data_IF_316572774995
#
_entry.id   IF_316572774995
#
_cell.length_a   1.000
_cell.length_b   1.000
_cell.length_c   1.000
_cell.angle_alpha   90.00
_cell.angle_beta   90.00
_cell.angle_gamma   90.00
#
_symmetry.space_group_name_H-M   'P 1'
#
loop_
_entity.id
_entity.type
_entity.pdbx_description
1 polymer ?
#
# COMPACT_ATOMS: atom_id res chain seq x y z
N UNK A 1 11.71 50.21 28.14
CA UNK A 1 10.39 49.77 28.15
C UNK A 1 11.04 48.07 27.64
N UNK A 2 11.69 47.75 26.22
CA UNK A 2 12.51 46.89 25.49
C UNK A 2 13.21 45.91 26.20
N UNK A 3 13.95 46.26 27.29
CA UNK A 3 14.79 45.64 28.40
C UNK A 3 14.35 45.15 29.32
N UNK A 4 13.18 45.39 29.80
CA UNK A 4 12.00 44.82 30.86
C UNK A 4 11.32 43.60 30.24
N UNK A 5 11.23 43.73 29.29
CA UNK A 5 9.99 42.61 28.64
C UNK A 5 10.57 41.45 28.49
N UNK A 6 12.00 41.65 27.92
CA UNK A 6 12.83 40.01 28.41
C UNK A 6 13.06 39.78 29.48
N UNK A 7 12.76 40.57 30.60
CA UNK A 7 13.30 40.41 31.74
C UNK A 7 12.00 39.25 32.60
N UNK A 8 10.52 39.77 31.75
CA UNK A 8 9.49 38.81 32.32
C UNK A 8 9.35 37.99 31.39
N UNK A 9 9.86 37.75 29.95
CA UNK A 9 9.62 36.21 29.75
C UNK A 9 10.64 35.32 30.11
N UNK A 10 12.01 35.65 30.18
CA UNK A 10 13.13 34.98 30.83
C UNK A 10 12.25 34.36 32.29
N UNK A 11 11.51 34.99 33.23
CA UNK A 11 11.24 34.61 34.70
C UNK A 11 9.82 33.94 34.32
N UNK A 12 9.16 33.96 33.59
CA UNK A 12 7.54 33.23 33.01
C UNK A 12 8.64 31.61 32.60
N UNK A 13 9.87 31.58 31.66
CA UNK A 13 10.58 30.33 31.80
C UNK A 13 10.56 29.47 32.80
N UNK A 14 11.57 30.12 33.48
CA UNK A 14 11.80 29.55 35.16
C UNK A 14 11.03 28.94 35.60
N UNK A 15 9.87 29.33 35.70
CA UNK A 15 8.46 28.90 37.07
C UNK A 15 7.35 27.62 36.47
N UNK A 16 8.23 27.26 35.22
CA UNK A 16 7.15 26.10 34.32
C UNK A 16 7.90 24.93 34.57
N UNK A 17 9.42 24.97 35.55
CA UNK A 17 9.86 23.84 35.51
C UNK A 17 10.66 23.55 36.86
N UNK A 18 9.17 24.23 38.05
CA UNK A 18 9.35 23.57 38.92
C UNK A 18 8.48 22.54 40.03
N UNK A 19 7.09 22.34 39.02
CA UNK A 19 6.35 21.76 39.37
C UNK A 19 6.17 20.31 38.96
N UNK A 20 7.95 19.97 39.25
CA UNK A 20 7.68 18.70 39.42
C UNK A 20 8.46 17.62 40.41
N UNK A 21 7.69 18.20 41.56
CA UNK A 21 8.12 18.22 43.13
C UNK A 21 7.15 16.85 43.28
N UNK A 22 8.14 15.67 43.49
CA UNK A 22 7.65 14.53 44.49
C UNK A 22 6.36 14.16 44.79
N UNK A 23 5.45 13.23 44.29
CA UNK A 23 4.76 12.31 45.08
C UNK A 23 5.10 10.91 45.45
N UNK A 24 4.98 10.40 46.47
CA UNK A 24 5.57 9.28 47.35
C UNK A 24 4.43 7.85 46.64
N UNK A 25 5.44 6.99 46.75
CA UNK A 25 4.64 5.49 46.18
C UNK A 25 3.47 5.71 46.90
N UNK A 26 2.66 5.58 45.49
CA UNK A 26 1.40 4.61 45.81
C UNK A 26 1.20 3.50 45.21
N UNK A 27 1.75 2.27 46.05
CA UNK A 27 1.58 0.66 45.16
C UNK A 27 0.27 0.58 44.72
N UNK A 28 0.23 -0.02 43.70
CA UNK A 28 -1.09 -0.53 42.94
C UNK A 28 -0.59 -0.92 41.68
N UNK A 29 0.15 -2.20 40.84
CA UNK A 29 -0.08 -2.27 39.63
C UNK A 29 -1.25 -2.57 38.58
N UNK A 30 -1.55 -1.59 38.39
CA UNK A 30 -2.95 -1.52 37.19
C UNK A 30 -2.36 -1.13 36.07
N UNK A 31 -0.76 -1.50 35.09
CA UNK A 31 -0.66 -2.07 33.93
C UNK A 31 -2.09 -1.96 32.95
N UNK A 32 -2.70 -1.09 32.69
CA UNK A 32 -3.80 -0.93 31.68
C UNK A 32 -3.25 -1.15 30.38
N UNK A 33 -3.03 -1.96 29.93
CA UNK A 33 -2.28 -1.81 28.60
C UNK A 33 -2.73 -1.05 27.63
N UNK A 34 -1.79 -0.64 27.41
CA UNK A 34 -2.63 1.27 26.38
C UNK A 34 -2.74 0.19 25.21
N UNK A 35 -3.72 0.44 24.52
CA UNK A 35 -3.89 0.42 23.12
C UNK A 35 -3.31 0.94 22.36
N UNK A 36 -2.69 0.27 21.32
CA UNK A 36 -1.48 0.82 20.41
C UNK A 36 -2.39 0.81 19.21
N UNK A 37 -3.24 1.32 18.67
CA UNK A 37 -3.77 2.01 17.29
C UNK A 37 -2.81 2.06 15.90
N UNK A 38 -2.84 1.07 15.42
CA UNK A 38 -1.63 1.29 13.78
C UNK A 38 -2.78 1.83 12.87
N UNK A 39 -1.85 2.15 11.61
CA UNK A 39 -2.71 3.37 10.27
C UNK A 39 -2.19 2.21 9.36
N UNK A 40 -3.15 1.39 9.18
CA UNK A 40 -3.26 0.58 7.96
C UNK A 40 -3.88 1.24 6.05
N UNK A 41 -3.12 1.28 5.48
CA UNK A 41 -3.94 1.48 3.99
C UNK A 41 -3.54 0.64 2.99
N UNK A 42 -4.49 0.86 2.14
CA UNK A 42 -4.66 0.43 0.63
C UNK A 42 -4.95 0.84 -0.43
N UNK A 43 -4.57 0.72 -1.75
CA UNK A 43 -4.90 1.66 -3.04
C UNK A 43 -6.39 1.38 -3.53
N UNK A 44 -7.23 0.56 -2.53
CA UNK A 44 -8.05 -0.19 -3.11
C UNK A 44 -9.51 0.17 -2.42
N UNK A 45 -10.43 -0.27 -3.22
CA UNK A 45 -11.79 -0.23 -2.48
C UNK A 45 -11.97 -0.98 -1.40
N UNK A 46 -13.56 -0.79 -0.46
CA UNK A 46 -13.47 -1.57 0.30
C UNK A 46 -13.44 -3.34 -0.24
N UNK A 47 -14.49 -2.94 -1.09
CA UNK A 47 -15.16 -4.39 -1.50
C UNK A 47 -14.10 -5.41 -2.39
N UNK A 48 -12.46 -4.42 -2.58
CA UNK A 48 -11.65 -5.09 -3.47
C UNK A 48 -11.16 -6.38 -2.19
N UNK A 49 -10.19 -7.54 -3.33
CA UNK A 49 -9.52 -8.51 -1.94
C UNK A 49 -8.64 -8.10 -1.13
N UNK A 50 -8.16 -7.03 -1.37
CA UNK A 50 -6.75 -6.50 -1.02
C UNK A 50 -7.40 -6.08 0.36
N UNK A 51 -8.70 -5.09 0.17
CA UNK A 51 -8.67 -4.33 1.28
C UNK A 51 -9.80 -5.27 2.28
N UNK A 52 -10.34 -6.31 2.31
CA UNK A 52 -10.77 -7.40 2.61
C UNK A 52 -9.62 -8.32 3.28
N UNK A 53 -8.52 -8.33 2.77
CA UNK A 53 -7.60 -9.13 3.52
C UNK A 53 -6.67 -8.20 4.70
N UNK A 54 -6.81 -7.10 4.70
CA UNK A 54 -6.17 -5.80 5.49
C UNK A 54 -6.82 -6.31 6.65
N UNK A 55 -8.48 -6.16 6.07
CA UNK A 55 -9.80 -5.46 7.31
C UNK A 55 -9.26 -7.34 8.34
N UNK A 56 -9.09 -8.11 7.58
CA UNK A 56 -9.48 -9.98 7.94
C UNK A 56 -7.88 -9.83 9.05
N UNK A 57 -7.05 -9.19 8.40
CA UNK A 57 -5.75 -8.90 9.37
C UNK A 57 -5.78 -7.97 10.71
N UNK A 58 -6.05 -6.95 10.49
CA UNK A 58 -6.76 -6.22 11.58
C UNK A 58 -7.57 -7.23 12.89
N UNK A 59 -8.85 -7.18 12.38
CA UNK A 59 -9.96 -8.24 13.03
C UNK A 59 -8.94 -9.63 13.56
N UNK A 60 -8.01 -10.56 12.81
CA UNK A 60 -7.10 -11.76 13.92
C UNK A 60 -6.36 -10.57 14.87
N UNK A 61 -5.58 -9.58 14.63
CA UNK A 61 -4.47 -8.75 15.09
C UNK A 61 -5.47 -8.49 16.61
N UNK A 62 -6.25 -7.97 16.37
CA UNK A 62 -7.56 -7.51 17.30
C UNK A 62 -7.21 -8.81 18.50
N UNK A 63 -7.90 -9.63 18.04
CA UNK A 63 -8.39 -10.95 18.89
C UNK A 63 -7.15 -11.41 19.31
N UNK A 64 -6.43 -11.65 18.75
CA UNK A 64 -4.60 -12.51 19.16
C UNK A 64 -4.70 -11.45 20.49
N UNK A 65 -4.39 -10.13 20.07
CA UNK A 65 -3.66 -9.25 21.29
C UNK A 65 -4.80 -9.08 22.45
N UNK A 66 -5.81 -9.71 22.55
CA UNK A 66 -6.95 -9.11 23.50
C UNK A 66 -7.10 -7.64 23.02
N UNK A 67 -7.29 -7.49 21.88
CA UNK A 67 -7.37 -5.55 22.22
C UNK A 67 -6.01 -4.42 22.11
N UNK A 68 -4.89 -5.48 22.38
CA UNK A 68 -3.86 -4.12 22.99
C UNK A 68 -3.12 -3.36 21.47
N UNK A 69 -3.53 -4.50 20.30
CA UNK A 69 -3.11 -3.79 19.33
C UNK A 69 -4.54 -3.39 18.25
N UNK A 70 -4.93 -2.38 18.06
CA UNK A 70 -6.18 -2.38 16.75
C UNK A 70 -5.21 -1.54 15.81
N UNK A 71 -5.81 -2.02 14.46
CA UNK A 71 -5.34 -1.52 13.13
C UNK A 71 -6.87 -1.24 12.46
N UNK A 72 -6.67 0.35 12.19
CA UNK A 72 -7.20 1.27 11.45
C UNK A 72 -7.10 1.38 9.84
N UNK A 73 -7.66 0.68 9.41
CA UNK A 73 -7.84 0.62 7.40
C UNK A 73 -8.50 1.75 7.00
N UNK A 74 -7.65 2.15 6.38
CA UNK A 74 -8.09 3.66 5.18
C UNK A 74 -7.88 2.89 3.67
N UNK A 75 -8.99 3.06 2.89
CA UNK A 75 -9.04 2.43 1.87
C UNK A 75 -8.84 3.98 0.68
N UNK A 76 -8.43 3.50 -0.60
CA UNK A 76 -8.20 4.24 -2.06
C UNK A 76 -7.09 5.20 -1.90
N UNK A 77 -6.29 4.71 -0.93
CA UNK A 77 -5.20 5.98 -0.16
C UNK A 77 -5.50 6.75 0.23
N UNK A 78 -6.38 6.81 0.96
CA UNK A 78 -7.37 8.04 1.28
C UNK A 78 -6.59 9.02 2.35
N UNK A 79 -5.70 8.48 3.27
CA UNK A 79 -4.29 9.18 3.49
C UNK A 79 -3.16 9.51 2.92
N UNK A 80 -3.24 9.30 1.21
CA UNK A 80 -2.37 9.23 0.71
C UNK A 80 -2.53 10.34 -0.82
N UNK A 81 -3.78 11.29 -0.75
CA UNK A 81 -4.34 12.05 -1.88
C UNK A 81 -4.50 11.11 -2.89
N UNK A 82 -5.14 9.68 -2.67
CA UNK A 82 -5.74 8.42 -3.35
C UNK A 82 -4.42 7.86 -4.07
N UNK A 83 -3.12 8.51 -3.85
CA UNK A 83 -1.92 7.83 -4.45
C UNK A 83 -1.31 6.31 -4.27
N UNK A 84 -1.16 5.83 -5.14
CA UNK A 84 -0.79 4.56 -4.13
C UNK A 84 1.04 4.63 -4.71
N UNK A 85 1.50 5.76 -5.21
CA UNK A 85 3.07 6.17 -4.85
C UNK A 85 3.24 6.78 -3.27
N UNK A 86 2.85 7.92 -3.00
CA UNK A 86 2.34 8.73 -1.80
C UNK A 86 2.57 7.59 -1.22
N UNK A 87 0.94 6.61 -0.60
CA UNK A 87 1.13 5.59 0.77
C UNK A 87 2.17 4.63 0.47
N UNK A 88 3.03 4.62 -0.38
CA UNK A 88 4.13 3.44 -0.34
C UNK A 88 5.02 4.36 0.36
N UNK A 89 5.34 5.34 -0.42
CA UNK A 89 6.66 6.04 0.70
C UNK A 89 6.15 6.91 2.02
N UNK A 90 5.05 6.56 2.25
CA UNK A 90 4.59 6.61 3.54
C UNK A 90 4.92 5.59 4.91
N UNK A 91 4.51 4.40 3.81
CA UNK A 91 4.87 3.42 5.09
C UNK A 91 6.46 3.25 4.75
N UNK A 92 7.56 3.64 3.99
CA UNK A 92 8.37 3.26 3.88
C UNK A 92 9.46 4.72 5.21
N UNK A 93 8.40 6.00 5.12
CA UNK A 93 9.25 6.67 6.44
C UNK A 93 8.68 6.32 7.36
N UNK A 94 7.27 5.71 7.81
CA UNK A 94 6.60 5.30 9.32
C UNK A 94 5.80 6.23 9.33
N UNK A 95 5.13 6.90 8.11
CA UNK A 95 4.26 7.89 8.00
C UNK A 95 2.53 7.35 8.40
N UNK A 96 2.83 5.76 7.70
CA UNK A 96 1.64 4.80 8.09
C UNK A 96 2.45 3.73 8.49
N UNK A 97 1.78 2.91 9.41
CA UNK A 97 2.26 2.01 10.24
C UNK A 97 2.41 0.44 9.05
N UNK A 98 1.17 0.23 8.06
CA UNK A 98 1.41 -0.70 7.07
C UNK A 98 0.71 -0.42 6.37
N UNK A 99 0.34 -1.31 5.31
CA UNK A 99 -0.15 -1.43 3.73
C UNK A 99 0.00 -2.55 3.10
N UNK A 100 -0.65 -2.19 2.15
CA UNK A 100 -0.65 -3.18 0.80
C UNK A 100 -0.12 -2.47 -0.48
N UNK A 101 0.58 -2.73 -0.90
CA UNK A 101 0.89 -2.11 -1.93
C UNK A 101 2.31 -2.47 -3.32
N UNK A 102 1.59 -1.70 -4.91
CA UNK A 102 2.14 -2.37 -5.66
C UNK A 102 3.61 -2.98 -5.40
N UNK A 103 3.97 -3.93 -5.78
CA UNK A 103 5.34 -4.33 -5.67
C UNK A 103 6.14 -3.60 -6.92
N UNK A 104 5.85 -3.01 -7.75
CA UNK A 104 6.88 -1.61 -8.65
C UNK A 104 6.87 -0.67 -7.75
N UNK A 105 6.17 -0.68 -6.92
CA UNK A 105 6.79 0.85 -5.93
C UNK A 105 7.24 0.68 -4.31
N UNK A 106 7.55 -0.64 -4.46
CA UNK A 106 8.24 -1.09 -3.24
C UNK A 106 9.92 -1.26 -3.51
N UNK A 107 10.37 -1.58 -4.58
CA UNK A 107 11.58 -1.25 -4.89
C UNK A 107 11.43 -1.06 -6.57
N UNK A 108 12.76 -1.67 -7.23
CA UNK A 108 13.49 -1.94 -8.36
C UNK A 108 13.12 -3.21 -8.93
N UNK A 109 13.77 -3.94 -7.75
CA UNK A 109 13.54 -5.69 -8.06
C UNK A 109 12.64 -6.22 -7.89
N UNK A 110 11.31 -5.82 -7.50
CA UNK A 110 9.74 -5.81 -7.76
C UNK A 110 9.09 -5.74 -8.69
N UNK A 111 9.72 -4.67 -9.42
CA UNK A 111 9.03 -4.62 -10.76
C UNK A 111 9.43 -5.87 -12.51
N UNK A 112 10.07 -6.68 -11.52
CA UNK A 112 10.03 -7.74 -12.40
C UNK A 112 8.79 -8.54 -12.22
N UNK A 113 7.89 -8.53 -11.38
CA UNK A 113 6.72 -9.02 -11.11
C UNK A 113 5.73 -8.30 -12.01
N UNK A 114 6.00 -7.27 -12.52
CA UNK A 114 5.14 -6.51 -13.52
C UNK A 114 5.59 -6.54 -15.23
N UNK A 115 6.76 -7.51 -15.58
CA UNK A 115 6.64 -7.34 -16.66
C UNK A 115 5.48 -8.26 -17.19
N UNK A 116 5.62 -8.15 -18.62
CA UNK A 116 4.35 -8.95 -19.71
C UNK A 116 4.91 -10.68 -20.05
N UNK A 117 3.87 -11.14 -19.90
CA UNK A 117 4.05 -12.36 -20.26
C UNK A 117 5.62 -13.04 -19.33
N UNK A 118 5.47 -13.02 -18.24
CA UNK A 118 6.54 -13.99 -17.38
C UNK A 118 5.88 -14.60 -16.63
N UNK A 119 4.98 -14.89 -16.68
CA UNK A 119 3.89 -15.85 -15.92
C UNK A 119 3.07 -17.05 -16.29
N UNK A 120 3.38 -18.44 -16.66
CA UNK A 120 2.11 -18.85 -17.55
C UNK A 120 0.47 -18.65 -16.93
N UNK A 121 0.81 -18.96 -15.26
CA UNK A 121 -0.58 -19.54 -14.74
C UNK A 121 -0.31 -18.75 -12.99
N UNK A 122 -0.84 -19.12 -12.51
CA UNK A 122 -0.92 -18.70 -10.72
C UNK A 122 -0.44 -19.62 -10.07
N UNK A 123 -0.17 -20.96 -10.57
CA UNK A 123 1.10 -22.19 -10.14
C UNK A 123 2.07 -21.40 -9.87
N UNK A 124 2.98 -20.83 -11.30
CA UNK A 124 4.30 -20.53 -11.70
C UNK A 124 3.96 -19.37 -10.75
N UNK A 125 3.71 -18.13 -10.70
CA UNK A 125 3.53 -16.94 -9.96
C UNK A 125 3.69 -17.72 -8.13
N UNK A 126 3.13 -18.47 -7.64
CA UNK A 126 2.94 -19.05 -6.43
C UNK A 126 4.60 -19.86 -6.41
N UNK A 127 4.55 -20.60 -7.00
CA UNK A 127 5.72 -21.28 -6.73
C UNK A 127 7.24 -20.26 -6.97
N UNK A 128 7.29 -19.11 -7.58
CA UNK A 128 8.34 -17.90 -7.47
C UNK A 128 8.03 -17.29 -5.96
N UNK A 129 6.66 -17.07 -5.91
CA UNK A 129 6.75 -16.48 -4.36
C UNK A 129 7.21 -17.07 -3.17
N UNK A 130 7.19 -18.12 -3.05
CA UNK A 130 7.62 -19.45 -2.26
C UNK A 130 9.10 -19.82 -2.22
N UNK A 131 9.92 -19.18 -3.33
CA UNK A 131 10.94 -19.67 -3.61
C UNK A 131 11.91 -18.57 -2.57
N UNK A 132 13.55 -19.13 -2.53
CA UNK A 132 14.54 -18.77 -1.90
C UNK A 132 14.68 -17.22 -2.11
N UNK A 133 14.93 -17.07 -3.35
CA UNK A 133 14.91 -15.87 -3.77
C UNK A 133 14.21 -14.99 -3.97
N UNK A 134 12.89 -15.00 -3.64
CA UNK A 134 11.84 -14.09 -3.85
C UNK A 134 11.51 -13.72 -1.61
N UNK A 135 12.08 -14.76 -1.14
CA UNK A 135 12.00 -14.25 0.30
C UNK A 135 13.35 -12.91 0.40
N UNK A 136 14.32 -13.63 -0.08
CA UNK A 136 15.39 -12.97 0.37
C UNK A 136 15.52 -11.62 -0.59
N UNK A 137 14.72 -11.39 -1.19
CA UNK A 137 13.77 -9.92 -2.14
C UNK A 137 12.74 -9.40 -1.39
N UNK A 138 12.21 -9.91 -0.40
CA UNK A 138 11.17 -9.44 0.79
C UNK A 138 12.21 -8.92 1.88
N UNK A 139 12.85 -9.41 2.20
CA UNK A 139 14.51 -9.26 3.25
C UNK A 139 15.11 -8.12 2.99
N UNK A 140 15.50 -8.00 1.55
CA UNK A 140 16.06 -6.56 1.37
C UNK A 140 15.55 -5.48 1.29
N UNK A 141 14.16 -5.61 1.52
CA UNK A 141 13.43 -4.68 1.65
C UNK A 141 13.42 -3.47 3.00
N UNK A 142 14.46 -3.78 3.80
CA UNK A 142 14.91 -3.48 5.34
C UNK A 142 15.23 -2.16 4.75
N UNK A 143 16.53 -2.44 3.81
CA UNK A 143 16.98 -0.99 3.47
C UNK A 143 16.23 -0.14 2.94
N UNK A 144 15.15 -0.22 2.68
CA UNK A 144 14.25 0.95 1.67
C UNK A 144 13.31 1.59 3.47
N UNK A 145 13.42 0.88 4.66
CA UNK A 145 12.51 1.76 5.52
C UNK A 145 11.39 0.62 5.28
N UNK A 146 11.21 -0.77 4.77
CA UNK A 146 10.72 -1.64 5.15
C UNK A 146 10.55 -2.91 5.68
N UNK A 147 9.55 -3.63 6.04
CA UNK A 147 9.48 -4.82 6.36
C UNK A 147 8.52 -6.14 5.62
N UNK A 148 8.54 -6.15 4.40
CA UNK A 148 7.85 -6.82 4.07
C UNK A 148 7.61 -8.50 4.15
N UNK A 149 6.71 -8.53 4.60
CA UNK A 149 5.70 -9.91 5.13
C UNK A 149 5.71 -10.78 4.37
N UNK A 150 5.08 -10.47 3.26
CA UNK A 150 4.71 -11.43 2.07
C UNK A 150 4.24 -10.93 1.10
N UNK A 151 3.82 -11.83 -0.19
CA UNK A 151 3.24 -11.39 -1.43
C UNK A 151 1.78 -11.42 -1.50
N UNK A 152 1.33 -11.07 -1.62
CA UNK A 152 0.03 -11.03 -2.21
C UNK A 152 -0.80 -10.67 -3.97
N UNK A 153 -1.25 -12.12 -4.11
CA UNK A 153 -1.65 -11.81 -5.33
C UNK A 153 -2.83 -10.62 -6.07
N UNK A 154 -2.42 -10.28 -7.08
CA UNK A 154 -3.18 -9.37 -7.56
C UNK A 154 -4.50 -9.82 -9.04
N UNK A 155 -3.82 -11.20 -9.28
CA UNK A 155 -4.34 -11.65 -10.91
C UNK A 155 -3.60 -10.95 -11.80
N UNK A 156 -4.53 -11.44 -13.35
CA UNK A 156 -3.41 -11.30 -14.36
C UNK A 156 -3.42 -10.22 -14.85
N UNK A 157 -3.30 -9.24 -15.69
CA UNK A 157 -3.24 -7.76 -16.07
C UNK A 157 -3.88 -8.32 -17.40
N UNK A 158 -4.77 -7.76 -17.82
CA UNK A 158 -6.11 -7.89 -18.86
C UNK A 158 -5.89 -6.03 -19.52
N UNK A 159 -6.00 -5.97 -20.68
CA UNK A 159 -6.55 -4.68 -21.58
C UNK A 159 -7.65 -4.72 -21.90
N UNK A 160 -8.26 -3.66 -21.34
CA UNK A 160 -9.63 -3.63 -21.33
C UNK A 160 -9.84 -2.04 -22.79
N UNK A 161 -10.71 -1.85 -23.18
CA UNK A 161 -10.49 -0.63 -24.08
C UNK A 161 -12.30 -0.72 -24.67
N UNK A 162 -12.80 0.54 -25.53
CA UNK A 162 -13.79 0.70 -25.87
C UNK A 162 -14.00 1.27 -27.89
N UNK A 163 -12.73 1.03 -28.47
CA UNK A 163 -12.44 0.73 -29.70
C UNK A 163 -12.60 -0.28 -30.82
N UNK A 164 -11.50 -1.25 -29.89
CA UNK A 164 -11.43 -2.37 -30.70
C UNK A 164 -10.87 -3.48 -30.07
N UNK A 165 -11.24 -5.09 -30.91
CA UNK A 165 -11.07 -6.06 -30.05
C UNK A 165 -9.47 -5.85 -29.82
N UNK A 166 -8.52 -6.31 -28.74
CA UNK A 166 -6.55 -6.18 -28.56
C UNK A 166 -6.41 -7.82 -28.69
N UNK A 167 -5.87 -8.32 -30.04
CA UNK A 167 -5.42 -9.44 -29.54
C UNK A 167 -3.75 -9.76 -30.07
N UNK A 168 -3.06 -8.91 -30.62
CA UNK A 168 -1.56 -8.85 -30.83
C UNK A 168 -0.93 -7.06 -30.69
N UNK A 169 -0.27 -7.11 -30.07
CA UNK A 169 0.74 -5.85 -29.82
C UNK A 169 0.26 -5.10 -30.96
N UNK A 170 0.21 -4.90 -32.17
CA UNK A 170 -0.39 -3.95 -33.75
C UNK A 170 -1.81 -3.75 -32.93
N UNK A 171 -2.27 -4.07 -32.69
CA UNK A 171 -3.96 -3.88 -32.21
C UNK A 171 -3.56 -2.68 -31.00
N UNK A 172 -2.33 -2.66 -30.27
CA UNK A 172 -2.36 -1.52 -29.25
C UNK A 172 -2.35 -0.56 -29.95
N UNK A 173 -1.75 -0.22 -31.33
CA UNK A 173 -1.14 0.80 -32.10
C UNK A 173 -2.17 2.36 -31.88
N UNK A 174 -1.85 3.31 -31.21
CA UNK A 174 -2.17 4.36 -31.01
C UNK A 174 -3.26 4.54 -29.61
N UNK A 175 -3.72 3.69 -28.93
CA UNK A 175 -4.58 3.33 -27.97
C UNK A 175 -4.16 4.42 -26.96
N UNK A 176 -4.96 4.98 -25.91
CA UNK A 176 -4.86 6.01 -24.98
C UNK A 176 -5.11 5.10 -23.76
N UNK A 177 -3.99 4.15 -22.99
CA UNK A 177 -4.23 3.12 -21.74
C UNK A 177 -3.86 3.49 -20.68
N UNK A 178 -4.49 3.78 -19.40
CA UNK A 178 -4.57 3.80 -18.30
C UNK A 178 -3.22 2.66 -17.82
N UNK A 179 -2.04 3.31 -16.84
CA UNK A 179 -1.39 2.78 -16.43
C UNK A 179 -1.22 2.98 -14.86
N UNK A 180 -1.10 2.59 -13.89
CA UNK A 180 -0.37 2.76 -12.19
C UNK A 180 0.70 3.22 -12.69
N UNK A 181 1.15 4.17 -12.14
CA UNK A 181 2.58 4.91 -11.55
C UNK A 181 3.66 4.10 -11.57
N UNK A 182 3.76 3.38 -12.15
CA UNK A 182 4.82 2.76 -12.51
C UNK A 182 5.53 2.50 -13.66
N UNK A 183 6.91 2.77 -13.73
CA UNK A 183 7.26 2.92 -14.96
C UNK A 183 7.89 1.51 -15.98
N UNK A 184 8.17 0.99 -15.39
CA UNK A 184 8.02 -0.67 -16.24
C UNK A 184 6.39 -0.97 -16.63
N UNK A 185 5.93 -0.84 -15.85
CA UNK A 185 4.26 -0.91 -17.00
C UNK A 185 4.07 0.24 -17.38
N UNK A 186 4.31 1.54 -18.01
CA UNK A 186 4.59 2.14 -18.24
C UNK A 186 5.12 2.07 -19.92
N UNK A 187 6.58 1.83 -19.45
CA UNK A 187 7.60 0.85 -20.47
C UNK A 187 6.91 -0.20 -21.43
N UNK A 188 6.48 -0.58 -20.67
CA UNK A 188 5.72 -2.38 -21.42
C UNK A 188 4.53 -1.86 -22.63
N UNK A 189 3.48 -1.00 -21.93
CA UNK A 189 2.67 -0.63 -22.81
C UNK A 189 2.16 0.29 -24.13
N UNK A 190 3.98 1.28 -23.62
CA UNK A 190 4.36 2.32 -24.82
C UNK A 190 5.47 1.21 -25.67
N UNK A 191 6.15 0.07 -25.08
CA UNK A 191 6.70 -0.78 -26.03
C UNK A 191 5.81 -1.69 -27.29
N UNK A 192 4.40 -1.92 -26.45
CA UNK A 192 3.53 -2.36 -28.05
C UNK A 192 2.69 -1.64 -28.07
N UNK A 193 2.81 -0.23 -28.25
CA UNK A 193 2.50 0.82 -29.75
C UNK A 193 1.76 2.02 -28.87
N UNK A 194 1.02 1.62 -27.61
CA UNK A 194 0.10 2.42 -26.75
C UNK A 194 0.39 3.36 -25.97
N UNK A 195 -0.14 4.50 -26.27
CA UNK A 195 0.06 5.57 -25.24
C UNK A 195 -0.15 5.57 -23.70
N UNK A 196 0.92 5.15 -23.34
CA UNK A 196 0.49 4.78 -21.79
C UNK A 196 0.19 6.01 -21.29
N UNK A 197 -0.64 6.43 -20.26
CA UNK A 197 -1.09 7.58 -19.04
C UNK A 197 -1.34 6.69 -18.05
N UNK A 198 -0.11 7.65 -16.96
CA UNK A 198 -0.49 7.19 -15.44
C UNK A 198 -1.39 7.80 -14.96
N UNK A 199 -2.84 7.56 -14.11
CA UNK A 199 -3.49 7.59 -13.22
C UNK A 199 -3.85 6.48 -11.90
N UNK A 200 -4.14 7.16 -10.69
CA UNK A 200 -4.40 6.83 -9.75
C UNK A 200 -5.79 5.73 -9.59
N UNK A 201 -5.41 4.82 -8.86
CA UNK A 201 -6.54 3.59 -9.08
C UNK A 201 -7.78 4.93 -8.39
N UNK A 202 -7.77 5.29 -7.24
CA UNK A 202 -9.06 6.28 -7.15
C UNK A 202 -9.33 7.19 -8.04
N UNK A 203 -8.77 7.91 -9.25
CA UNK A 203 -9.07 8.64 -10.16
C UNK A 203 -9.72 7.89 -11.25
N UNK A 204 -9.59 6.66 -11.48
CA UNK A 204 -9.60 6.03 -12.63
C UNK A 204 -11.03 5.95 -13.20
N UNK A 205 -12.17 6.23 -12.25
CA UNK A 205 -13.25 5.84 -12.78
C UNK A 205 -13.92 6.85 -13.38
N UNK A 206 -13.49 8.22 -12.82
CA UNK A 206 -13.83 9.46 -13.31
C UNK A 206 -13.19 9.79 -14.81
N UNK A 207 -11.66 9.50 -14.69
CA UNK A 207 -10.76 9.72 -16.08
C UNK A 207 -12.01 8.36 -17.01
N UNK A 208 -12.12 7.65 -16.76
CA UNK A 208 -12.80 6.46 -18.14
C UNK A 208 -14.28 7.42 -18.12
N UNK A 209 -14.96 7.55 -17.11
CA UNK A 209 -15.85 8.89 -17.67
C UNK A 209 -16.17 9.90 -18.75
N UNK A 210 -15.02 10.76 -18.21
CA UNK A 210 -14.88 11.37 -19.04
C UNK A 210 -14.22 11.57 -20.62
N UNK A 211 -14.27 10.01 -21.02
CA UNK A 211 -13.45 9.47 -22.23
C UNK A 211 -12.23 10.22 -22.83
N UNK A 212 -11.54 10.69 -21.57
CA UNK A 212 -9.88 11.13 -21.97
C UNK A 212 -9.22 10.02 -21.89
N UNK A 213 -9.45 9.00 -21.91
CA UNK A 213 -8.79 7.64 -22.21
C UNK A 213 -9.69 6.42 -22.97
N UNK A 214 -9.41 5.47 -23.95
CA UNK A 214 -9.64 4.52 -24.69
C UNK A 214 -9.96 2.95 -23.67
N UNK A 215 -9.44 3.10 -22.45
CA UNK A 215 -9.48 2.87 -21.29
C UNK A 215 -8.40 2.11 -20.49
N UNK A 216 -8.21 1.42 -19.65
CA UNK A 216 -7.03 0.89 -18.76
C UNK A 216 -7.04 -0.70 -18.73
N UNK A 217 -5.66 -0.54 -18.33
CA UNK A 217 -5.28 -2.20 -17.82
C UNK A 217 -6.14 -2.31 -16.34
N UNK A 218 -7.46 -2.83 -16.47
CA UNK A 218 -7.77 -3.14 -15.61
C UNK A 218 -7.31 -4.79 -15.35
N UNK A 219 -7.14 -5.37 -14.02
CA UNK A 219 -7.12 -6.78 -13.24
C UNK A 219 -8.72 -7.55 -13.32
N UNK A 220 -9.04 -8.81 -14.01
CA UNK A 220 -10.06 -9.07 -13.27
C UNK A 220 -9.92 -10.04 -12.50
N UNK A 221 -10.36 -9.88 -11.20
CA UNK A 221 -10.58 -10.78 -10.54
C UNK A 221 -11.43 -11.73 -10.73
N UNK A 222 -11.42 -12.86 -10.85
CA UNK A 222 -12.56 -13.73 -10.92
C UNK A 222 -13.22 -13.82 -9.59
N UNK A 223 -13.92 -13.56 -9.12
CA UNK A 223 -14.82 -13.74 -7.96
C UNK A 223 -14.64 -15.21 -7.46
N UNK A 224 -14.56 -16.21 -7.84
CA UNK A 224 -14.80 -17.21 -7.92
C UNK A 224 -13.66 -18.28 -7.70
N UNK A 225 -12.39 -17.59 -7.46
CA UNK A 225 -10.92 -18.22 -7.50
C UNK A 225 -10.04 -17.12 -6.62
N UNK A 226 -10.82 -17.14 -4.96
CA UNK A 226 -9.42 -17.09 -3.91
C UNK A 226 -9.60 -17.95 -3.40
N UNK A 227 -8.14 -18.66 -3.62
CA UNK A 227 -7.67 -19.64 -2.30
C UNK A 227 -7.81 -18.96 -0.93
N UNK A 228 -8.36 -19.83 0.12
CA UNK A 228 -8.28 -19.26 1.06
C UNK A 228 -7.11 -19.98 1.94
N UNK A 229 -6.39 -18.15 1.83
CA UNK A 229 -5.30 -17.86 2.52
C UNK A 229 -5.25 -18.19 4.25
N UNK A 230 -6.26 -19.27 4.33
CA UNK A 230 -6.49 -20.04 5.77
C UNK A 230 -5.31 -21.35 5.61
N UNK A 231 -3.98 -21.21 5.76
CA UNK A 231 -3.47 -21.94 6.67
C UNK A 231 -1.59 -22.04 6.25
N UNK A 232 -1.44 -21.29 6.83
CA UNK A 232 -0.30 -21.57 6.86
C UNK A 232 0.49 -22.06 9.03
N UNK A 233 0.38 -23.44 8.83
CA UNK A 233 0.63 -23.99 10.03
C UNK A 233 1.71 -23.06 10.35
N UNK A 234 1.96 -23.20 12.03
CA UNK A 234 3.15 -22.82 12.88
C UNK A 234 4.74 -23.34 12.18
#
# INVERSE_FOLDING_TARGET
>A
MKKMISFALALIMVLVLVACGDNPASNGGNTQNETVTLRASTPTAPEHPWSKCLDNIAAQIKEKTNGRYQIDVYYNASLSENSEKTMTEQIMTGTLDLGISPAPLVGKAFSAFSFPFQFDDRDHIKRVCDSDTAKELLAATESNGLHSMAYVENGFRQITNNKHAVKTPDDMKGLKIRTPQAATTMAAITAMGANATAINAGELYVALSQTSLDKGTQRKTTENELPSLTQGTA
#
